data_IF_867140647128
#
_entry.id   IF_867140647128
#
_cell.length_a   1.000
_cell.length_b   1.000
_cell.length_c   1.000
_cell.angle_alpha   90.00
_cell.angle_beta   90.00
_cell.angle_gamma   90.00
#
_symmetry.space_group_name_H-M   'P 1'
#
loop_
_entity.id
_entity.type
_entity.pdbx_description
1 polymer ?
#
# COMPACT_ATOMS: atom_id res chain seq x y z
N UNK A 1 17.98 5.50 22.39
CA UNK A 1 17.01 4.57 22.25
C UNK A 1 15.64 5.49 22.23
N UNK A 2 15.48 6.98 22.54
CA UNK A 2 14.94 7.15 22.09
C UNK A 2 15.18 8.44 21.38
N UNK A 3 16.48 8.40 21.41
CA UNK A 3 17.19 9.85 20.05
C UNK A 3 16.84 9.18 18.78
N UNK A 4 17.02 7.74 18.50
CA UNK A 4 17.15 7.28 17.20
C UNK A 4 15.45 7.59 16.33
N UNK A 5 14.38 7.61 17.34
CA UNK A 5 13.34 7.31 16.59
C UNK A 5 12.68 8.95 16.51
N UNK A 6 13.81 10.29 17.31
CA UNK A 6 13.72 11.27 17.00
C UNK A 6 13.84 11.72 15.85
N UNK A 7 14.84 10.88 15.53
CA UNK A 7 15.98 11.54 14.55
C UNK A 7 15.32 10.71 13.26
N UNK A 8 14.51 9.85 13.26
CA UNK A 8 14.11 9.66 12.15
C UNK A 8 12.47 10.36 11.45
N UNK A 9 12.28 10.66 13.22
CA UNK A 9 10.94 11.53 12.25
C UNK A 9 11.05 13.17 12.02
N UNK A 10 12.37 13.46 11.94
CA UNK A 10 12.79 14.48 11.75
C UNK A 10 13.42 14.71 9.99
N UNK A 11 13.78 13.32 9.82
CA UNK A 11 13.78 13.28 8.31
C UNK A 11 12.82 12.67 7.20
N UNK A 12 11.42 12.51 8.16
CA UNK A 12 10.09 12.70 7.67
C UNK A 12 9.29 13.85 7.07
N UNK A 13 10.13 14.63 7.95
CA UNK A 13 9.75 16.42 8.11
C UNK A 13 9.09 17.03 6.85
N UNK A 14 10.15 16.73 5.74
CA UNK A 14 10.00 17.14 4.24
C UNK A 14 9.73 15.89 3.77
N UNK A 15 8.12 15.87 3.53
CA UNK A 15 8.02 15.06 2.53
C UNK A 15 8.15 15.56 1.17
N UNK A 16 8.25 14.48 -0.04
CA UNK A 16 8.01 14.84 -1.66
C UNK A 16 7.17 16.44 -1.61
N UNK A 17 7.24 17.20 -2.68
CA UNK A 17 6.89 18.07 -3.02
C UNK A 17 5.29 17.26 -3.43
N UNK A 18 4.02 17.67 -2.49
CA UNK A 18 2.81 17.38 -2.66
C UNK A 18 2.42 17.52 -4.21
N UNK A 19 1.61 16.42 -4.59
CA UNK A 19 1.34 16.04 -6.17
C UNK A 19 0.06 16.34 -6.23
N UNK A 20 -0.55 17.19 -6.91
CA UNK A 20 -1.89 17.62 -7.38
C UNK A 20 -2.45 16.28 -8.30
N UNK A 21 -2.69 15.89 -7.18
CA UNK A 21 -3.23 14.19 -8.15
C UNK A 21 -4.82 14.45 -8.86
N UNK A 22 -5.32 15.86 -8.51
CA UNK A 22 -6.24 16.12 -8.84
C UNK A 22 -6.60 16.77 -10.32
N UNK A 23 -5.56 17.16 -10.57
CA UNK A 23 -4.90 17.87 -12.02
C UNK A 23 -4.85 16.68 -12.82
N UNK A 24 -4.01 15.56 -12.39
CA UNK A 24 -3.89 14.57 -12.84
C UNK A 24 -4.57 13.87 -14.30
N UNK A 25 -4.21 12.87 -15.44
CA UNK A 25 -5.36 12.29 -16.20
C UNK A 25 -5.75 10.88 -15.65
N UNK A 26 -6.74 10.59 -15.75
CA UNK A 26 -6.92 9.12 -14.72
C UNK A 26 -5.71 7.86 -15.40
N UNK A 27 -5.49 7.90 -16.25
CA UNK A 27 -4.30 6.92 -16.69
C UNK A 27 -2.83 7.68 -16.15
N UNK A 28 -2.51 8.49 -16.37
CA UNK A 28 -1.64 8.81 -15.17
C UNK A 28 -1.25 8.75 -13.90
N UNK A 29 -2.31 8.84 -13.11
CA UNK A 29 -2.70 9.12 -11.91
C UNK A 29 -2.84 7.37 -11.67
N UNK A 30 -3.21 6.49 -12.51
CA UNK A 30 -2.96 5.20 -12.08
C UNK A 30 -1.65 5.15 -12.34
N UNK A 31 -0.77 5.46 -13.43
CA UNK A 31 0.69 5.13 -13.48
C UNK A 31 1.70 5.60 -11.94
N UNK A 32 1.34 7.08 -11.70
CA UNK A 32 1.71 7.79 -10.33
C UNK A 32 1.41 6.83 -9.12
N UNK A 33 0.22 6.21 -8.72
CA UNK A 33 -0.33 5.27 -7.86
C UNK A 33 0.35 4.12 -7.91
N UNK A 34 0.75 3.76 -9.03
CA UNK A 34 1.86 2.14 -8.93
C UNK A 34 3.23 2.12 -9.00
N UNK A 35 3.76 3.30 -9.33
CA UNK A 35 5.26 3.72 -9.45
C UNK A 35 5.47 4.46 -7.93
N UNK A 36 4.67 4.51 -7.21
CA UNK A 36 5.01 5.31 -6.34
C UNK A 36 4.43 4.25 -5.00
N UNK A 37 3.30 4.31 -4.83
CA UNK A 37 2.55 3.66 -3.69
C UNK A 37 2.83 2.32 -3.63
N UNK A 38 2.62 1.39 -5.17
CA UNK A 38 2.34 0.05 -5.13
C UNK A 38 4.01 -0.38 -4.92
N UNK A 39 4.74 0.35 -5.64
CA UNK A 39 6.07 0.05 -5.71
C UNK A 39 6.58 0.08 -4.43
N UNK A 40 6.60 1.14 -3.37
CA UNK A 40 6.71 1.25 -2.31
C UNK A 40 6.62 0.27 -1.34
N UNK A 41 5.37 0.04 -1.08
CA UNK A 41 4.27 -0.97 -0.63
C UNK A 41 4.74 -2.44 -1.04
N UNK A 42 4.77 -3.14 -1.84
CA UNK A 42 5.50 -4.07 -2.08
C UNK A 42 6.83 -4.74 -1.99
N UNK A 43 7.74 -3.38 -1.75
CA UNK A 43 8.68 -3.79 -1.06
C UNK A 43 9.12 -3.50 0.23
N UNK A 44 8.16 -2.73 0.97
CA UNK A 44 8.48 -2.82 2.73
C UNK A 44 7.38 -4.18 3.34
N UNK A 45 5.88 -3.90 2.59
CA UNK A 45 4.87 -4.77 3.56
C UNK A 45 6.08 -6.01 3.39
N UNK A 46 6.41 -7.18 3.02
CA UNK A 46 7.46 -8.16 3.27
C UNK A 46 7.98 -7.91 4.52
N UNK A 47 8.79 -7.37 4.54
CA UNK A 47 10.14 -6.65 5.68
C UNK A 47 9.29 -6.51 7.07
N UNK A 48 7.50 -5.82 6.77
CA UNK A 48 7.22 -5.34 8.06
C UNK A 48 7.20 -6.84 8.67
N UNK A 49 6.33 -7.69 7.89
CA UNK A 49 5.76 -8.69 8.36
C UNK A 49 6.74 -9.54 9.59
N UNK A 50 8.36 -9.85 8.84
CA UNK A 50 9.59 -10.14 9.37
C UNK A 50 9.84 -9.43 10.73
N UNK A 51 9.55 -8.06 10.48
CA UNK A 51 9.71 -7.36 11.62
C UNK A 51 8.71 -7.59 12.96
N UNK A 52 7.31 -7.66 12.37
CA UNK A 52 6.34 -7.73 13.22
C UNK A 52 6.83 -9.19 13.63
N UNK A 53 6.64 -10.58 13.14
CA UNK A 53 6.87 -11.34 13.43
C UNK A 53 7.85 -12.00 14.45
N UNK A 54 9.33 -11.34 14.24
CA UNK A 54 10.83 -11.43 15.16
C UNK A 54 10.55 -10.79 16.19
N UNK A 55 9.83 -9.80 16.42
CA UNK A 55 9.35 -8.52 18.03
C UNK A 55 8.43 -9.26 18.45
N UNK A 56 7.35 -9.98 17.78
CA UNK A 56 6.56 -11.15 18.60
C UNK A 56 7.02 -12.16 19.02
N UNK A 57 8.05 -13.07 18.70
CA UNK A 57 9.04 -14.18 18.90
C UNK A 57 10.02 -13.74 20.04
N UNK A 58 10.46 -12.79 19.69
CA UNK A 58 11.40 -11.94 21.15
C UNK A 58 10.58 -11.78 22.23
N UNK A 59 9.62 -11.12 21.93
CA UNK A 59 8.87 -9.98 23.08
C UNK A 59 7.69 -10.85 23.45
N UNK A 60 7.13 -11.87 23.16
CA UNK A 60 5.40 -12.18 23.45
C UNK A 60 5.19 -12.72 24.99
N UNK A 61 6.19 -12.83 25.83
CA UNK A 61 6.50 -13.02 26.86
C UNK A 61 6.52 -12.01 28.16
N UNK A 62 6.60 -10.66 27.11
CA UNK A 62 6.73 -9.43 28.13
C UNK A 62 5.05 -8.70 28.18
N UNK A 63 4.49 -9.76 26.55
CA UNK A 63 2.99 -8.53 26.22
C UNK A 63 2.45 -9.40 25.15
N UNK A 64 1.21 -9.99 25.57
CA UNK A 64 1.10 -11.25 24.59
C UNK A 64 0.19 -10.52 23.53
N UNK A 65 -0.07 -9.08 23.22
CA UNK A 65 -0.52 -8.21 22.19
C UNK A 65 0.47 -8.20 21.00
N UNK A 66 1.81 -8.40 21.14
CA UNK A 66 2.22 -8.77 20.25
C UNK A 66 2.46 -10.12 19.04
N UNK A 67 1.95 -11.22 19.41
CA UNK A 67 1.31 -11.85 18.65
C UNK A 67 0.20 -11.57 18.38
N UNK A 68 -0.76 -10.91 18.77
CA UNK A 68 -1.97 -10.13 18.01
C UNK A 68 -1.56 -9.13 16.69
N UNK A 69 -0.81 -8.38 16.99
CA UNK A 69 0.15 -7.11 16.62
C UNK A 69 0.39 -8.09 15.10
N UNK A 70 0.91 -8.78 15.06
CA UNK A 70 1.75 -9.66 14.31
C UNK A 70 0.92 -10.47 13.30
N UNK A 71 -0.01 -10.92 13.67
CA UNK A 71 -1.32 -11.18 12.96
C UNK A 71 -2.18 -10.27 12.20
N UNK A 72 -1.87 -9.26 12.90
CA UNK A 72 -2.81 -7.79 11.93
C UNK A 72 -1.79 -7.96 10.99
N UNK A 73 -0.32 -7.35 11.33
CA UNK A 73 0.34 -7.04 9.97
C UNK A 73 0.48 -8.05 8.93
N UNK A 74 0.15 -9.37 9.07
CA UNK A 74 -0.04 -10.11 8.11
C UNK A 74 -1.20 -10.54 7.13
N UNK A 75 -1.93 -10.31 7.89
CA UNK A 75 -3.92 -10.22 7.46
C UNK A 75 -3.60 -8.57 6.23
N UNK A 76 -3.36 -7.57 6.89
CA UNK A 76 -3.25 -6.44 6.40
C UNK A 76 -2.57 -6.70 4.55
N UNK A 77 -0.76 -7.09 5.04
CA UNK A 77 -0.38 -7.47 4.14
C UNK A 77 -0.98 -8.15 2.65
N UNK A 78 -1.49 -9.58 3.18
CA UNK A 78 -2.21 -10.38 2.42
C UNK A 78 -3.10 -9.32 1.56
N UNK A 79 -4.02 -9.00 1.62
CA UNK A 79 -4.94 -8.03 1.71
C UNK A 79 -4.90 -6.70 0.79
N UNK A 80 -3.15 -6.56 1.39
CA UNK A 80 -2.91 -5.24 0.48
C UNK A 80 -2.31 -5.20 -1.39
N UNK A 81 -1.72 -6.79 -0.62
CA UNK A 81 -0.90 -7.40 -1.97
C UNK A 81 -1.84 -7.87 -3.37
N UNK A 82 -3.26 -8.35 -2.39
CA UNK A 82 -4.19 -9.07 -3.39
C UNK A 82 -5.02 -7.37 -3.75
N UNK A 83 -5.30 -6.64 -3.22
CA UNK A 83 -6.14 -5.58 -3.89
C UNK A 83 -5.09 -5.01 -4.67
N UNK A 84 -3.94 -4.36 -4.26
CA UNK A 84 -3.03 -4.20 -5.39
C UNK A 84 -3.00 -4.66 -6.56
N UNK A 85 -3.14 -5.83 -6.54
CA UNK A 85 -2.84 -6.95 -7.91
C UNK A 85 -4.05 -7.00 -8.89
N UNK A 86 -5.49 -6.78 -7.94
CA UNK A 86 -6.74 -6.36 -8.75
C UNK A 86 -7.00 -4.96 -9.59
N UNK A 87 -6.12 -4.28 -8.88
CA UNK A 87 -5.95 -3.02 -9.50
C UNK A 87 -5.02 -2.92 -11.05
N UNK A 88 -4.14 -3.62 -10.53
CA UNK A 88 -2.94 -3.10 -11.87
C UNK A 88 -3.69 -4.54 -12.89
N UNK A 89 -3.92 -5.46 -12.59
CA UNK A 89 -3.95 -6.29 -13.42
C UNK A 89 -5.73 -6.05 -14.33
N UNK A 90 -6.92 -5.68 -13.59
CA UNK A 90 -7.92 -5.13 -14.11
C UNK A 90 -8.29 -4.03 -14.32
N UNK A 91 -8.17 -3.60 -13.21
CA UNK A 91 -9.05 -1.77 -12.87
C UNK A 91 -7.84 -0.98 -13.84
N UNK A 92 -6.60 -0.36 -13.60
CA UNK A 92 -5.49 0.14 -14.13
C UNK A 92 -5.84 -0.09 -15.46
N UNK A 93 -5.70 -0.97 -16.04
CA UNK A 93 -5.86 -1.44 -17.58
C UNK A 93 -7.05 -0.95 -18.15
N UNK A 94 -8.07 -0.98 -17.37
CA UNK A 94 -9.37 -0.83 -18.04
C UNK A 94 -9.33 0.94 -17.84
N UNK A 95 -9.03 1.80 -16.84
CA UNK A 95 -8.99 3.42 -16.66
C UNK A 95 -8.66 3.78 -18.05
N UNK A 96 -6.87 3.20 -18.60
CA UNK A 96 -6.29 3.67 -19.55
C UNK A 96 -6.78 3.68 -20.90
N UNK A 97 -8.01 2.40 -20.67
CA UNK A 97 -8.33 2.21 -22.31
C UNK A 97 -9.66 3.52 -22.26
N UNK A 98 -10.68 3.47 -21.13
CA UNK A 98 -11.16 4.19 -21.21
C UNK A 98 -11.02 5.78 -21.39
N UNK A 99 -10.23 5.65 -21.11
CA UNK A 99 -9.13 7.48 -21.01
C UNK A 99 -9.00 7.66 -22.79
N UNK A 100 -8.35 6.49 -23.53
CA UNK A 100 -8.05 6.76 -24.64
C UNK A 100 -9.40 6.36 -25.62
N UNK A 101 -10.89 6.41 -25.31
CA UNK A 101 -11.68 6.32 -25.76
C UNK A 101 -12.33 5.09 -26.30
N UNK A 102 -11.84 4.45 -25.26
CA UNK A 102 -12.60 3.03 -25.20
C UNK A 102 -13.92 2.73 -24.91
N UNK A 103 -14.86 2.18 -25.62
CA UNK A 103 -16.04 1.80 -24.59
C UNK A 103 -15.71 0.94 -23.70
N UNK A 104 -15.91 1.20 -22.15
CA UNK A 104 -15.91 0.51 -20.70
C UNK A 104 -16.73 0.66 -19.88
N UNK A 105 -17.05 -0.57 -19.22
CA UNK A 105 -18.01 -0.43 -18.03
C UNK A 105 -17.21 -0.48 -16.68
N UNK A 106 -17.24 0.49 -16.25
CA UNK A 106 -15.91 0.48 -14.58
C UNK A 106 -16.58 0.03 -14.03
N UNK A 107 -17.56 -0.43 -13.67
CA UNK A 107 -18.82 -0.25 -12.43
C UNK A 107 -18.28 -1.89 -11.79
N UNK A 108 -18.55 -2.76 -12.76
CA UNK A 108 -17.72 -4.11 -12.45
C UNK A 108 -16.74 -4.10 -11.79
N UNK A 109 -15.53 -3.55 -12.06
CA UNK A 109 -13.80 -3.84 -11.48
C UNK A 109 -13.92 -2.93 -10.42
N UNK A 110 -14.89 -1.72 -9.81
CA UNK A 110 -15.06 -1.13 -8.75
C UNK A 110 -16.07 -1.78 -7.98
N UNK A 111 -16.78 -2.67 -7.94
CA UNK A 111 -17.87 -3.77 -7.05
C UNK A 111 -16.84 -4.82 -6.76
N UNK A 112 -15.51 -5.06 -7.33
CA UNK A 112 -15.12 -6.48 -7.39
C UNK A 112 -14.18 -5.52 -5.77
N UNK A 113 -13.52 -4.58 -5.99
CA UNK A 113 -12.42 -3.71 -5.12
C UNK A 113 -13.18 -3.95 -3.79
N UNK A 114 -14.14 -3.51 -3.18
CA UNK A 114 -15.30 -3.05 -2.12
C UNK A 114 -15.22 -4.75 -1.02
N UNK A 115 -15.58 -6.26 -2.43
CA UNK A 115 -15.45 -6.92 -1.83
C UNK A 115 -14.08 -8.01 -1.19
#
# INVERSE_FOLDING_TARGET
>A
TVALLESAAVLFAAGPAEVDAAAMGLGELADHIEATHHAYLKAELPRLVELADRVAAKHAWRDARLPEMAAAVNTLTLEMLTHMQKEEVVLFPLVRRIEAGARGDISAPVAQMEA
#
